data_IF_448408603212
#
_entry.id   IF_448408603212
#
_cell.length_a   1.000
_cell.length_b   1.000
_cell.length_c   1.000
_cell.angle_alpha   90.00
_cell.angle_beta   90.00
_cell.angle_gamma   90.00
#
_symmetry.space_group_name_H-M   'P 1'
#
loop_
_entity.id
_entity.type
_entity.pdbx_description
1 polymer ?
#
# COMPACT_ATOMS: atom_id res chain seq x y z
N UNK A 1 -17.69 -23.64 -1.40
CA UNK A 1 -15.95 -23.28 -2.34
C UNK A 1 -15.86 -22.03 -2.45
N UNK A 2 -14.64 -22.05 -0.87
CA UNK A 2 -14.24 -21.19 -0.22
C UNK A 2 -13.16 -21.14 -1.40
N UNK A 3 -12.38 -20.05 -1.55
CA UNK A 3 -11.45 -19.28 -2.18
C UNK A 3 -10.52 -18.83 -0.91
N UNK A 4 -9.21 -20.05 -1.34
CA UNK A 4 -8.43 -19.85 -0.58
C UNK A 4 -7.36 -18.76 -1.03
N UNK A 5 -7.17 -17.20 -0.86
CA UNK A 5 -6.17 -16.40 -1.20
C UNK A 5 -5.18 -17.02 -0.70
N UNK A 6 -4.10 -17.63 -1.65
CA UNK A 6 -2.82 -17.27 -1.24
C UNK A 6 -2.17 -16.06 -0.63
N UNK A 7 -1.66 -16.41 0.34
CA UNK A 7 -1.20 -15.72 1.07
C UNK A 7 0.46 -14.96 0.41
N UNK A 8 0.49 -14.07 -0.92
CA UNK A 8 1.08 -13.78 -1.17
C UNK A 8 1.24 -12.27 -0.33
N UNK A 9 2.51 -12.12 0.24
CA UNK A 9 3.20 -11.02 1.02
C UNK A 9 2.97 -10.08 -0.21
N UNK A 10 2.28 -9.24 -0.29
CA UNK A 10 2.54 -7.95 -1.54
C UNK A 10 3.59 -7.07 -0.90
N UNK A 11 4.82 -7.53 -1.56
CA UNK A 11 6.23 -6.83 -1.30
C UNK A 11 5.82 -5.50 -1.70
N UNK A 12 5.98 -4.46 -1.04
CA UNK A 12 5.51 -2.88 -1.31
C UNK A 12 6.91 -2.93 -2.92
N UNK A 13 6.62 -1.96 -3.72
CA UNK A 13 7.60 -2.13 -4.56
C UNK A 13 8.97 -0.46 -4.02
N UNK A 14 10.30 -1.32 -4.11
CA UNK A 14 10.94 -0.53 -3.68
C UNK A 14 11.06 1.16 -4.41
N UNK A 15 10.53 1.29 -4.91
CA UNK A 15 10.68 2.74 -5.67
C UNK A 15 9.99 3.66 -4.42
N UNK A 16 8.63 2.91 -3.88
CA UNK A 16 7.92 3.27 -2.96
C UNK A 16 8.48 3.16 -1.68
N UNK A 17 9.41 2.27 -1.17
CA UNK A 17 10.09 2.21 0.04
C UNK A 17 11.17 3.32 0.28
N UNK A 18 12.08 3.89 -1.26
CA UNK A 18 12.96 4.68 -1.14
C UNK A 18 12.50 6.47 -0.85
N UNK A 19 10.74 6.43 -1.14
CA UNK A 19 10.32 7.28 -1.07
C UNK A 19 9.96 8.27 0.16
N UNK A 20 9.53 6.81 0.87
CA UNK A 20 8.99 7.11 2.31
C UNK A 20 9.94 6.68 3.33
N UNK A 21 10.97 6.30 3.03
CA UNK A 21 11.89 6.01 4.10
C UNK A 21 11.62 4.74 5.18
N UNK A 22 10.99 3.78 4.65
CA UNK A 22 10.79 2.56 5.57
C UNK A 22 11.62 1.48 4.99
N UNK A 23 11.93 0.71 5.59
CA UNK A 23 12.77 -0.68 5.88
C UNK A 23 11.39 -1.93 5.40
N UNK A 24 12.55 -2.99 5.26
CA UNK A 24 12.07 -4.02 4.86
C UNK A 24 11.04 -4.78 6.55
N UNK A 25 11.55 -4.22 7.76
CA UNK A 25 11.05 -4.75 8.60
C UNK A 25 9.83 -3.91 9.48
N UNK A 26 9.41 -2.33 8.63
CA UNK A 26 8.51 -1.96 8.35
C UNK A 26 7.19 -2.64 7.49
N UNK A 27 6.53 -3.68 7.87
CA UNK A 27 5.79 -4.38 7.00
C UNK A 27 4.74 -3.79 7.14
N UNK A 28 3.83 -3.21 6.47
CA UNK A 28 2.46 -2.71 6.57
C UNK A 28 1.96 -3.96 5.44
N UNK A 29 1.04 -4.83 5.94
CA UNK A 29 0.08 -5.55 4.96
C UNK A 29 -1.11 -4.93 5.10
N UNK A 30 -1.68 -5.16 3.52
CA UNK A 30 -2.82 -4.86 3.26
C UNK A 30 -3.74 -6.02 2.96
N UNK A 31 -3.79 -7.15 3.31
CA UNK A 31 -4.12 -8.19 2.75
C UNK A 31 -5.54 -8.57 3.75
N UNK A 32 -6.10 -7.67 4.44
CA UNK A 32 -7.12 -7.04 4.56
C UNK A 32 -7.96 -6.62 3.94
N UNK A 33 -7.53 -5.75 2.85
CA UNK A 33 -8.14 -4.77 2.11
C UNK A 33 -8.62 -5.27 0.96
N UNK A 34 -10.41 -4.89 0.34
CA UNK A 34 -11.06 -5.81 -0.38
C UNK A 34 -10.79 -4.86 -1.58
N UNK A 35 -10.26 -3.84 -1.97
CA UNK A 35 -10.17 -2.60 -2.62
C UNK A 35 -9.14 -1.78 -2.79
N UNK A 36 -9.10 -2.04 -4.27
CA UNK A 36 -7.70 -0.44 -4.35
C UNK A 36 -7.71 0.91 -3.28
N UNK A 37 -9.13 1.27 -2.96
CA UNK A 37 -9.41 2.13 -2.42
C UNK A 37 -9.17 2.25 -1.05
N UNK A 38 -9.49 0.73 -0.58
CA UNK A 38 -9.08 0.92 0.68
C UNK A 38 -7.90 0.71 1.35
N UNK A 39 -6.78 0.25 0.32
CA UNK A 39 -5.33 0.81 0.29
C UNK A 39 -5.32 1.89 0.12
N UNK A 40 -5.74 2.69 -0.59
CA UNK A 40 -5.42 4.16 -0.76
C UNK A 40 -5.46 4.63 0.57
N UNK A 41 -6.77 3.97 1.16
CA UNK A 41 -7.12 5.21 2.60
C UNK A 41 -6.16 5.37 3.63
N UNK A 42 -5.78 3.75 4.25
CA UNK A 42 -4.56 3.67 4.82
C UNK A 42 -3.50 3.90 4.76
N UNK A 43 -3.03 3.31 3.58
CA UNK A 43 -2.04 4.51 2.71
C UNK A 43 -1.49 6.16 3.21
N UNK A 44 -3.06 6.84 2.88
CA UNK A 44 -3.27 8.28 3.27
C UNK A 44 -3.21 8.62 4.48
N UNK A 45 -3.59 7.62 5.44
CA UNK A 45 -3.30 8.21 6.87
C UNK A 45 -2.44 7.61 7.38
N UNK A 46 -1.50 6.52 6.98
CA UNK A 46 -0.23 6.96 7.21
C UNK A 46 0.80 7.46 6.99
N UNK A 47 0.45 8.56 5.21
CA UNK A 47 1.35 9.64 4.80
C UNK A 47 1.25 10.94 6.03
N UNK A 48 0.17 11.03 6.39
CA UNK A 48 -0.75 12.21 6.92
C UNK A 48 0.06 11.86 8.54
N UNK A 49 -0.01 10.76 8.64
CA UNK A 49 0.43 10.27 10.01
C UNK A 49 2.09 10.62 10.21
N UNK A 50 2.65 10.68 9.33
CA UNK A 50 4.18 11.24 9.06
C UNK A 50 4.81 12.11 8.51
N UNK A 51 3.46 13.52 8.90
CA UNK A 51 3.89 14.64 8.81
C UNK A 51 4.00 15.19 7.28
N UNK A 52 3.32 14.70 6.22
CA UNK A 52 3.52 14.82 4.59
C UNK A 52 2.13 15.43 4.50
N UNK A 53 2.55 16.32 3.42
CA UNK A 53 1.38 17.31 3.08
C UNK A 53 0.31 16.73 2.29
N UNK A 54 -1.24 17.18 2.69
CA UNK A 54 -2.01 16.33 2.20
C UNK A 54 -2.20 15.77 0.59
N UNK A 55 -1.74 16.66 -0.29
CA UNK A 55 -1.51 16.82 -1.64
C UNK A 55 -1.00 15.94 -2.28
N UNK A 56 0.66 15.45 -1.52
CA UNK A 56 1.68 14.34 -1.98
C UNK A 56 1.30 13.73 -1.38
N UNK A 57 0.42 13.41 -0.12
CA UNK A 57 0.04 11.93 0.59
C UNK A 57 -1.06 11.31 -0.54
N UNK A 58 -1.77 12.03 -0.64
CA UNK A 58 -3.25 11.63 -1.84
C UNK A 58 -2.57 11.12 -2.76
N UNK A 59 -1.69 11.65 -3.56
CA UNK A 59 -0.76 11.42 -5.15
C UNK A 59 -0.16 10.04 -4.59
N UNK A 60 0.35 10.28 -3.88
CA UNK A 60 1.28 8.82 -3.64
C UNK A 60 0.80 7.97 -2.67
N UNK A 61 -0.58 7.77 -2.14
CA UNK A 61 -1.14 6.70 -1.72
C UNK A 61 -1.91 6.29 -3.04
N UNK A 62 -2.96 6.91 -3.67
CA UNK A 62 -3.34 6.44 -4.85
C UNK A 62 -2.60 5.90 -6.14
N UNK A 63 -1.47 6.05 -6.13
CA UNK A 63 -0.08 5.41 -7.18
C UNK A 63 0.04 3.83 -6.63
N UNK A 64 0.54 3.77 -5.61
CA UNK A 64 0.59 2.69 -4.13
C UNK A 64 -0.02 1.82 -4.44
N UNK A 65 -1.76 2.28 -4.15
CA UNK A 65 -2.79 1.78 -3.87
C UNK A 65 -2.86 0.61 -4.89
N UNK A 66 -2.40 1.52 -6.33
CA UNK A 66 -2.61 0.63 -7.26
C UNK A 66 -1.94 -0.02 -8.18
N UNK A 67 -0.68 -0.09 -7.97
CA UNK A 67 0.63 -0.82 -8.11
C UNK A 67 0.18 -2.34 -7.59
N UNK A 68 -0.14 -1.58 -6.07
CA UNK A 68 -0.12 -2.89 -5.17
C UNK A 68 -1.66 -4.02 -5.11
N UNK A 69 -2.19 -3.25 -5.78
CA UNK A 69 -3.54 -4.26 -6.14
C UNK A 69 -3.11 -5.04 -7.58
N UNK A 70 -2.91 -4.12 -8.52
CA UNK A 70 -2.65 -4.66 -9.75
C UNK A 70 -1.71 -6.01 -8.98
N UNK A 71 -0.40 -5.54 -8.84
CA UNK A 71 0.22 -6.56 -8.56
C UNK A 71 -0.31 -7.96 -7.81
N UNK A 72 -1.20 -8.05 -6.79
CA UNK A 72 -1.50 -8.61 -6.00
C UNK A 72 -2.44 -9.69 -7.35
N UNK A 73 -3.30 -9.33 -8.06
CA UNK A 73 -4.16 -10.34 -9.10
C UNK A 73 -3.21 -10.83 -10.63
N UNK A 74 -2.01 -10.43 -10.60
CA UNK A 74 -0.98 -11.24 -10.82
C UNK A 74 -0.28 -12.72 -10.37
#
# INVERSE_FOLDING_TARGET
MGYKIKTGKAKIPEAIKNILGITDEDVISYDHCNSAEEIEIEMLADYLRRGMSEERAKYLAKEASRDLWDASEK
#
